data_IF_012780246649
#
_entry.id   IF_012780246649
#
_cell.length_a   1.000
_cell.length_b   1.000
_cell.length_c   1.000
_cell.angle_alpha   90.00
_cell.angle_beta   90.00
_cell.angle_gamma   90.00
#
_symmetry.space_group_name_H-M   'P 1'
#
loop_
_entity.id
_entity.type
_entity.pdbx_description
1 polymer ?
#
# COMPACT_ATOMS: atom_id res chain seq x y z
N UNK A 1 -7.37 -11.74 13.70
CA UNK A 1 -7.38 -11.44 12.24
C UNK A 1 -6.38 -10.35 11.92
N UNK A 2 -5.40 -10.70 11.11
CA UNK A 2 -4.43 -9.74 10.62
C UNK A 2 -3.89 -10.22 9.29
N UNK A 3 -3.62 -9.29 8.40
CA UNK A 3 -3.02 -9.62 7.12
C UNK A 3 -1.51 -9.77 7.28
N UNK A 4 -1.02 -11.02 7.18
CA UNK A 4 0.40 -11.32 7.32
C UNK A 4 1.24 -10.71 6.20
N UNK A 5 2.44 -10.21 6.53
CA UNK A 5 3.37 -9.63 5.55
C UNK A 5 3.61 -10.56 4.36
N UNK A 6 3.49 -10.02 3.15
CA UNK A 6 3.65 -10.77 1.90
C UNK A 6 2.71 -11.97 1.86
N UNK A 7 1.58 -11.83 2.52
CA UNK A 7 0.51 -12.81 2.47
C UNK A 7 -0.80 -12.07 2.22
N UNK A 8 -0.76 -11.17 1.24
CA UNK A 8 -1.85 -10.27 1.00
C UNK A 8 -2.90 -10.90 0.09
N UNK A 9 -3.90 -11.49 0.70
CA UNK A 9 -5.06 -11.97 -0.03
C UNK A 9 -6.31 -11.36 0.60
N UNK A 10 -6.37 -10.04 0.52
CA UNK A 10 -7.45 -9.29 1.14
C UNK A 10 -8.74 -9.48 0.36
N UNK A 11 -9.74 -10.05 1.03
CA UNK A 11 -11.08 -10.12 0.48
C UNK A 11 -11.89 -8.91 0.94
N UNK A 12 -11.30 -8.16 1.86
CA UNK A 12 -11.91 -6.96 2.39
C UNK A 12 -11.02 -5.75 2.13
N UNK A 13 -11.62 -4.57 2.12
CA UNK A 13 -10.88 -3.34 1.90
C UNK A 13 -11.32 -2.28 2.90
N UNK A 14 -10.37 -1.52 3.42
CA UNK A 14 -10.64 -0.49 4.42
C UNK A 14 -11.40 0.67 3.80
N UNK A 15 -10.91 1.13 2.65
CA UNK A 15 -11.61 2.14 1.82
C UNK A 15 -11.61 3.54 2.44
N UNK A 16 -10.83 3.75 3.49
CA UNK A 16 -10.70 5.09 4.07
C UNK A 16 -9.39 5.72 3.64
N UNK A 17 -9.37 7.06 3.51
CA UNK A 17 -8.13 7.81 3.32
C UNK A 17 -7.30 7.81 4.59
N UNK A 18 -6.18 7.11 4.55
CA UNK A 18 -5.35 6.92 5.73
C UNK A 18 -4.70 8.22 6.18
N UNK A 19 -4.58 8.40 7.48
CA UNK A 19 -3.98 9.59 8.05
C UNK A 19 -2.48 9.59 7.80
N UNK A 20 -1.96 10.71 7.31
CA UNK A 20 -0.54 10.83 6.99
C UNK A 20 0.32 10.58 8.22
N UNK A 21 -0.26 10.87 9.39
CA UNK A 21 0.40 10.63 10.66
C UNK A 21 0.74 9.16 10.83
N UNK A 22 -0.22 8.28 10.56
CA UNK A 22 0.03 6.85 10.61
C UNK A 22 0.82 6.41 9.37
N UNK A 23 0.66 7.15 8.27
CA UNK A 23 1.34 6.82 7.01
C UNK A 23 2.85 6.88 7.17
N UNK A 24 3.35 7.84 7.96
CA UNK A 24 4.80 7.95 8.16
C UNK A 24 5.38 6.72 8.87
N UNK A 25 4.53 5.77 9.18
CA UNK A 25 4.92 4.50 9.79
C UNK A 25 4.67 3.33 8.85
N UNK A 26 4.29 3.64 7.61
CA UNK A 26 4.05 2.61 6.60
C UNK A 26 5.33 2.38 5.80
N UNK A 27 6.15 1.46 6.29
CA UNK A 27 7.48 1.24 5.75
C UNK A 27 7.47 0.50 4.41
N UNK A 28 6.34 -0.12 4.08
CA UNK A 28 6.27 -0.92 2.86
C UNK A 28 4.91 -0.79 2.18
N UNK A 29 4.92 -0.97 0.88
CA UNK A 29 3.69 -1.07 0.11
C UNK A 29 3.69 -2.42 -0.59
N UNK A 30 2.76 -3.28 -0.24
CA UNK A 30 2.73 -4.62 -0.78
C UNK A 30 1.56 -4.81 -1.72
N UNK A 31 1.89 -5.15 -2.96
CA UNK A 31 0.88 -5.32 -3.99
C UNK A 31 0.31 -6.73 -3.95
N UNK A 32 -0.99 -6.79 -3.75
CA UNK A 32 -1.73 -8.03 -3.82
C UNK A 32 -1.99 -8.39 -5.27
N UNK A 33 -1.23 -9.35 -5.78
CA UNK A 33 -1.38 -9.77 -7.17
C UNK A 33 -2.69 -10.51 -7.36
N UNK A 34 -3.33 -10.26 -8.51
CA UNK A 34 -4.64 -10.83 -8.81
C UNK A 34 -4.54 -12.31 -9.20
N UNK A 35 -3.35 -12.85 -9.11
CA UNK A 35 -3.11 -14.25 -9.41
C UNK A 35 -1.82 -14.72 -8.76
N UNK A 36 -0.81 -13.85 -8.79
CA UNK A 36 0.49 -14.20 -8.26
C UNK A 36 0.54 -14.34 -6.76
N UNK A 37 -0.56 -14.00 -6.08
CA UNK A 37 -0.59 -14.10 -4.62
C UNK A 37 -2.00 -14.40 -4.14
N UNK A 38 -2.96 -13.62 -4.61
CA UNK A 38 -4.36 -13.83 -4.25
C UNK A 38 -5.21 -13.93 -5.51
N UNK A 39 -6.51 -14.12 -5.37
CA UNK A 39 -7.39 -14.25 -6.53
C UNK A 39 -8.01 -12.91 -6.92
N UNK A 40 -7.52 -11.83 -6.32
CA UNK A 40 -7.94 -10.49 -6.68
C UNK A 40 -6.80 -9.52 -6.43
N UNK A 41 -6.87 -8.33 -7.01
CA UNK A 41 -5.80 -7.35 -6.90
C UNK A 41 -6.14 -6.30 -5.85
N UNK A 42 -5.14 -5.93 -5.06
CA UNK A 42 -5.30 -4.89 -4.06
C UNK A 42 -3.97 -4.21 -3.77
N UNK A 43 -4.02 -2.94 -3.40
CA UNK A 43 -2.84 -2.23 -2.94
C UNK A 43 -2.93 -2.05 -1.44
N UNK A 44 -2.24 -2.89 -0.70
CA UNK A 44 -2.36 -2.85 0.74
C UNK A 44 -1.09 -2.27 1.35
N UNK A 45 -1.25 -1.47 2.38
CA UNK A 45 -0.13 -0.74 2.95
C UNK A 45 0.42 -1.41 4.19
N UNK A 46 1.73 -1.54 4.22
CA UNK A 46 2.40 -2.26 5.29
C UNK A 46 3.00 -1.30 6.29
N UNK A 47 2.32 -1.13 7.41
CA UNK A 47 2.85 -0.34 8.50
C UNK A 47 3.80 -1.21 9.31
N UNK A 48 4.55 -0.60 10.20
CA UNK A 48 5.57 -1.33 10.95
C UNK A 48 4.96 -2.18 12.06
N UNK A 49 3.63 -2.15 12.16
CA UNK A 49 2.93 -2.89 13.20
C UNK A 49 1.72 -3.64 12.62
N UNK A 50 1.46 -3.47 11.32
CA UNK A 50 0.21 -3.96 10.74
C UNK A 50 0.18 -3.75 9.23
N UNK A 51 -0.81 -4.33 8.58
CA UNK A 51 -1.07 -4.08 7.16
C UNK A 51 -2.55 -3.81 6.95
N UNK A 52 -2.84 -2.84 6.09
CA UNK A 52 -4.22 -2.46 5.81
C UNK A 52 -4.51 -2.65 4.33
N UNK A 53 -5.72 -3.07 3.98
CA UNK A 53 -6.02 -3.41 2.60
C UNK A 53 -6.76 -2.28 1.92
N UNK A 54 -6.20 -1.78 0.84
CA UNK A 54 -6.74 -0.64 0.12
C UNK A 54 -7.12 -1.01 -1.31
N UNK A 55 -8.24 -0.45 -1.77
CA UNK A 55 -8.67 -0.62 -3.16
C UNK A 55 -7.63 -0.04 -4.10
N UNK A 56 -7.19 -0.81 -5.11
CA UNK A 56 -6.15 -0.37 -6.05
C UNK A 56 -6.42 1.02 -6.61
N UNK A 57 -7.66 1.28 -6.98
CA UNK A 57 -8.07 2.62 -7.38
C UNK A 57 -8.48 3.41 -6.15
N UNK A 58 -7.50 3.97 -5.45
CA UNK A 58 -7.78 4.79 -4.27
C UNK A 58 -6.78 5.93 -4.18
N UNK A 59 -7.27 7.17 -4.08
CA UNK A 59 -6.44 8.38 -3.96
C UNK A 59 -5.45 8.28 -2.80
N UNK A 60 -5.82 7.57 -1.73
CA UNK A 60 -4.95 7.43 -0.57
C UNK A 60 -3.66 6.71 -0.93
N UNK A 61 -3.73 5.77 -1.87
CA UNK A 61 -2.55 5.02 -2.28
C UNK A 61 -1.72 5.90 -3.22
N UNK A 62 -2.39 6.58 -4.15
CA UNK A 62 -1.72 7.49 -5.07
C UNK A 62 -1.00 8.62 -4.32
N UNK A 63 -1.71 9.27 -3.40
CA UNK A 63 -1.11 10.32 -2.59
C UNK A 63 0.04 9.76 -1.77
N UNK A 64 -0.08 8.49 -1.39
CA UNK A 64 0.94 7.85 -0.60
C UNK A 64 2.23 7.70 -1.41
N UNK A 65 2.12 7.55 -2.71
CA UNK A 65 3.30 7.52 -3.56
C UNK A 65 4.06 8.83 -3.45
N UNK A 66 3.33 9.94 -3.43
CA UNK A 66 3.94 11.25 -3.24
C UNK A 66 4.52 11.35 -1.83
N UNK A 67 3.69 10.99 -0.85
CA UNK A 67 4.04 11.15 0.56
C UNK A 67 5.21 10.24 0.95
N UNK A 68 5.17 9.00 0.52
CA UNK A 68 6.21 8.04 0.89
C UNK A 68 7.55 8.47 0.31
N UNK A 69 7.49 9.17 -0.82
CA UNK A 69 8.68 9.66 -1.49
C UNK A 69 9.36 10.75 -0.66
N UNK A 70 8.58 11.39 0.21
CA UNK A 70 9.13 12.47 1.03
C UNK A 70 9.18 12.10 2.52
N UNK A 71 8.68 10.90 2.84
CA UNK A 71 8.62 10.45 4.22
C UNK A 71 9.40 9.13 4.39
N UNK A 72 9.01 8.32 5.38
CA UNK A 72 9.69 7.06 5.70
C UNK A 72 11.18 7.24 5.92
N UNK A 73 11.60 8.47 6.22
CA UNK A 73 13.00 8.77 6.54
C UNK A 73 13.90 8.62 5.31
N UNK A 74 13.33 8.18 4.20
CA UNK A 74 14.11 7.98 3.00
C UNK A 74 14.42 6.51 2.73
N UNK A 75 13.58 5.62 3.24
CA UNK A 75 13.75 4.19 3.00
C UNK A 75 12.53 3.62 2.28
N UNK A 76 12.75 3.10 1.08
CA UNK A 76 11.69 2.53 0.28
C UNK A 76 12.20 1.32 -0.50
N UNK A 77 11.29 0.43 -0.89
CA UNK A 77 11.62 -0.76 -1.66
C UNK A 77 11.69 -0.47 -3.16
N UNK A 78 11.96 -1.49 -3.96
CA UNK A 78 12.05 -1.31 -5.40
C UNK A 78 10.66 -1.43 -6.03
N UNK A 79 9.88 -0.38 -5.93
CA UNK A 79 8.57 -0.34 -6.53
C UNK A 79 8.60 0.50 -7.80
N UNK A 80 8.37 -0.15 -8.92
CA UNK A 80 8.31 0.53 -10.21
C UNK A 80 6.88 0.92 -10.48
N UNK A 81 6.32 1.69 -9.57
CA UNK A 81 4.91 2.03 -9.58
C UNK A 81 4.62 3.18 -10.56
N UNK A 82 5.32 3.18 -11.68
CA UNK A 82 5.20 4.24 -12.65
C UNK A 82 3.90 4.17 -13.44
N UNK A 83 3.18 3.06 -13.29
CA UNK A 83 1.90 2.90 -13.96
C UNK A 83 0.80 3.67 -13.23
N UNK A 84 1.11 4.08 -12.01
CA UNK A 84 0.19 4.91 -11.24
C UNK A 84 0.75 6.32 -11.08
N UNK A 85 1.64 6.50 -10.10
CA UNK A 85 2.24 7.80 -9.79
C UNK A 85 1.21 8.93 -9.82
N UNK A 86 0.30 8.92 -8.84
CA UNK A 86 -0.69 9.99 -8.68
C UNK A 86 -1.79 9.95 -9.74
N UNK A 87 -1.47 9.37 -10.89
CA UNK A 87 -2.41 9.28 -12.01
C UNK A 87 -3.33 8.08 -11.87
N UNK A 88 -3.54 7.65 -10.64
CA UNK A 88 -4.46 6.56 -10.37
C UNK A 88 -5.49 6.96 -9.34
#
# INVERSE_FOLDING_TARGET
>A
FLLPPSTACCTQLYRKPLSDKLLRKVIQVELQEADGDCHLQAFVLHLAQRSICIHPQNPSLSQWFEHQERKLHGTLPKLNFGMLRKMG
#
